data_IF_761711469188
#
_entry.id   IF_761711469188
#
_cell.length_a   1.000
_cell.length_b   1.000
_cell.length_c   1.000
_cell.angle_alpha   90.00
_cell.angle_beta   90.00
_cell.angle_gamma   90.00
#
_symmetry.space_group_name_H-M   'P 1'
#
loop_
_entity.id
_entity.type
_entity.pdbx_description
1 polymer ?
#
# COMPACT_ATOMS: atom_id res chain seq x y z
N UNK A 1 13.09 17.98 -24.43
CA UNK A 1 13.30 16.61 -25.02
C UNK A 1 11.96 15.65 -24.94
N UNK A 2 11.34 15.07 -25.74
CA UNK A 2 10.22 13.85 -25.41
C UNK A 2 10.49 13.23 -24.80
N UNK A 3 9.53 12.78 -23.79
CA UNK A 3 9.57 11.75 -22.99
C UNK A 3 9.45 10.38 -23.80
N UNK A 4 10.66 9.62 -22.80
CA UNK A 4 10.31 7.91 -23.80
C UNK A 4 9.33 7.49 -23.34
N UNK A 5 8.46 6.47 -24.30
CA UNK A 5 7.21 6.04 -24.27
C UNK A 5 7.43 4.33 -23.17
N UNK A 6 6.52 4.09 -22.92
CA UNK A 6 6.61 2.95 -21.84
C UNK A 6 6.11 1.65 -22.54
N UNK A 7 7.21 0.70 -23.24
CA UNK A 7 6.60 -0.71 -23.21
C UNK A 7 6.37 -1.68 -22.82
N UNK A 8 5.62 -2.42 -22.73
CA UNK A 8 4.82 -3.26 -22.11
C UNK A 8 5.62 -4.58 -22.22
N UNK A 9 6.74 -5.04 -22.06
CA UNK A 9 7.44 -6.10 -22.48
C UNK A 9 7.30 -7.44 -21.30
N UNK A 10 7.13 -7.18 -19.82
CA UNK A 10 6.84 -8.25 -18.97
C UNK A 10 5.59 -7.96 -18.20
N UNK A 11 5.32 -9.02 -17.46
CA UNK A 11 4.12 -8.86 -16.66
C UNK A 11 4.29 -7.71 -15.53
N UNK A 12 3.37 -6.88 -15.32
CA UNK A 12 3.04 -5.45 -14.16
C UNK A 12 3.30 -6.51 -12.75
N UNK A 13 3.77 -6.26 -11.93
CA UNK A 13 3.53 -6.28 -10.36
C UNK A 13 3.72 -5.56 -9.20
N UNK A 14 2.88 -5.07 -8.50
CA UNK A 14 3.31 -3.86 -7.49
C UNK A 14 3.53 -4.71 -6.46
N UNK A 15 4.81 -4.77 -5.86
CA UNK A 15 5.29 -4.81 -4.60
C UNK A 15 5.65 -4.19 -3.52
N UNK A 16 5.83 -4.22 -2.31
CA UNK A 16 6.26 -3.04 -1.75
C UNK A 16 6.91 -3.45 0.08
N UNK A 17 7.75 -3.26 0.62
CA UNK A 17 8.54 -2.91 1.69
C UNK A 17 7.69 -2.57 2.74
N UNK A 18 7.41 -3.36 3.71
CA UNK A 18 6.52 -3.27 4.81
C UNK A 18 7.32 -3.69 6.44
N UNK A 19 7.17 -3.45 7.41
CA UNK A 19 7.70 -3.59 8.57
C UNK A 19 7.83 -2.71 9.98
N UNK A 20 8.99 -2.55 11.33
CA UNK A 20 9.32 -1.87 11.60
C UNK A 20 10.23 -0.93 11.20
N UNK A 21 10.26 0.50 11.77
CA UNK A 21 10.91 1.40 11.69
C UNK A 21 12.46 0.98 12.00
N UNK A 22 13.73 1.69 11.40
CA UNK A 22 14.98 1.06 11.15
C UNK A 22 15.47 -0.59 11.12
N UNK A 23 14.47 -1.32 10.79
CA UNK A 23 14.47 -2.35 10.12
C UNK A 23 15.15 -2.22 8.88
N UNK A 24 15.29 -1.26 7.70
CA UNK A 24 16.09 -1.22 6.63
C UNK A 24 15.20 -1.39 6.17
N UNK A 25 13.65 -1.40 5.76
CA UNK A 25 12.96 -1.13 4.42
C UNK A 25 13.47 -0.36 3.23
N UNK A 26 13.72 0.58 3.32
CA UNK A 26 14.67 2.20 2.70
C UNK A 26 15.51 1.22 2.09
N UNK A 27 16.91 0.93 2.50
CA UNK A 27 17.88 0.64 2.30
C UNK A 27 17.60 -0.92 1.67
N UNK A 28 17.11 -1.66 2.26
CA UNK A 28 16.29 -3.06 1.08
C UNK A 28 16.09 -2.66 -0.34
N UNK A 29 14.84 -1.16 -0.32
CA UNK A 29 14.62 -0.85 -1.41
C UNK A 29 15.82 -0.06 -2.57
N UNK A 30 16.73 0.38 -1.76
CA UNK A 30 17.81 1.14 -2.51
C UNK A 30 18.86 -0.83 -3.12
N UNK A 31 18.68 -1.42 -2.35
CA UNK A 31 19.89 -2.55 -2.61
C UNK A 31 18.94 -3.27 -3.78
N UNK A 32 17.73 -3.33 -3.63
CA UNK A 32 17.24 -4.38 -4.98
C UNK A 32 17.16 -2.79 -6.52
N UNK A 33 16.82 -2.16 -6.26
CA UNK A 33 17.52 -0.94 -7.58
C UNK A 33 18.52 -0.99 -7.64
N UNK A 34 19.86 -1.19 -7.24
CA UNK A 34 20.94 -1.26 -7.46
C UNK A 34 21.35 -2.36 -7.74
N UNK A 35 21.24 -3.55 -7.47
CA UNK A 35 21.59 -4.97 -7.98
C UNK A 35 20.84 -4.99 -9.73
N UNK A 36 19.64 -4.66 -9.84
CA UNK A 36 18.63 -4.29 -10.82
C UNK A 36 19.62 -3.81 -12.26
N UNK A 37 19.95 -2.67 -11.83
CA UNK A 37 20.51 -1.65 -12.22
C UNK A 37 21.85 -1.87 -12.98
N UNK A 38 22.57 -2.90 -12.13
CA UNK A 38 24.03 -3.29 -12.30
C UNK A 38 23.48 -4.29 -13.04
N UNK A 39 22.72 -5.45 -13.73
CA UNK A 39 22.44 -5.48 -14.69
C UNK A 39 21.39 -5.46 -15.91
N UNK A 40 21.43 -3.98 -15.71
CA UNK A 40 20.70 -2.95 -17.17
C UNK A 40 19.23 -3.34 -17.18
N UNK A 41 18.71 -3.48 -15.58
CA UNK A 41 17.16 -3.80 -15.76
C UNK A 41 16.80 -2.72 -14.46
N UNK A 42 17.24 -1.54 -13.96
CA UNK A 42 16.83 -0.74 -13.50
C UNK A 42 17.55 0.97 -13.84
N UNK A 43 16.76 1.64 -13.24
CA UNK A 43 17.93 2.91 -12.76
C UNK A 43 17.75 2.93 -11.53
N UNK A 44 19.74 2.93 -10.89
CA UNK A 44 19.56 2.97 -9.89
C UNK A 44 19.13 4.19 -9.14
N UNK A 45 18.49 3.80 -7.47
CA UNK A 45 17.88 4.83 -7.29
C UNK A 45 18.18 4.72 -5.67
N UNK A 46 19.08 5.61 -5.28
CA UNK A 46 20.26 5.54 -3.79
C UNK A 46 18.99 5.85 -2.93
N UNK A 47 19.28 5.47 -1.47
CA UNK A 47 18.99 5.50 -0.46
C UNK A 47 18.37 7.01 -0.13
N UNK A 48 18.93 7.76 -0.24
CA UNK A 48 18.91 9.53 -0.19
C UNK A 48 17.80 9.92 -0.94
N UNK A 49 18.14 9.12 -2.35
CA UNK A 49 16.77 9.30 -3.36
C UNK A 49 15.65 8.68 -2.78
N UNK A 50 15.36 7.86 -2.36
CA UNK A 50 13.98 7.06 -1.87
C UNK A 50 13.78 7.97 -0.73
N UNK A 51 14.81 8.62 0.27
CA UNK A 51 14.32 9.19 1.39
C UNK A 51 13.82 9.81 1.05
N UNK A 52 14.69 10.84 0.47
CA UNK A 52 14.14 12.65 0.05
C UNK A 52 12.76 12.70 -0.88
N UNK A 53 12.70 11.56 -2.00
CA UNK A 53 11.00 11.64 -2.32
C UNK A 53 10.10 11.60 -1.65
N UNK A 54 10.28 10.98 -0.08
CA UNK A 54 9.43 11.42 1.11
C UNK A 54 9.18 12.22 1.93
N UNK A 55 10.39 12.67 1.60
CA UNK A 55 10.28 14.91 2.34
C UNK A 55 10.05 15.36 1.47
N UNK A 56 9.55 15.14 0.72
CA UNK A 56 8.77 16.44 -0.34
C UNK A 56 7.27 17.20 0.31
N UNK A 57 7.11 16.01 1.15
CA UNK A 57 5.88 16.26 1.69
C UNK A 57 5.48 16.78 3.16
N UNK A 58 6.85 16.80 4.14
CA UNK A 58 6.09 17.19 5.97
C UNK A 58 7.59 17.23 6.42
N UNK A 59 7.40 17.75 7.18
CA UNK A 59 8.38 18.68 8.36
C UNK A 59 9.89 17.35 8.54
N UNK A 60 10.84 18.13 8.89
CA UNK A 60 12.22 17.82 8.85
C UNK A 60 12.47 17.66 10.26
N UNK A 61 12.91 16.63 10.58
CA UNK A 61 13.79 15.86 11.67
C UNK A 61 14.79 16.02 11.46
N UNK A 62 16.02 16.70 11.80
CA UNK A 62 16.82 16.75 11.58
C UNK A 62 18.26 15.68 11.89
N UNK A 63 17.48 14.41 12.91
CA UNK A 63 18.13 13.68 13.36
C UNK A 63 18.48 12.66 12.79
N UNK A 64 16.86 12.02 12.31
CA UNK A 64 16.78 11.09 11.29
C UNK A 64 16.25 10.78 10.13
N UNK A 65 16.86 10.25 9.36
CA UNK A 65 15.58 10.17 7.79
C UNK A 65 14.83 9.30 8.33
N UNK A 66 13.46 9.25 8.03
CA UNK A 66 12.57 8.64 8.10
C UNK A 66 11.31 8.88 7.14
N UNK A 67 11.37 7.82 6.30
CA UNK A 67 10.21 7.41 5.18
C UNK A 67 9.30 7.76 6.33
N UNK A 68 8.37 9.01 5.45
CA UNK A 68 7.40 9.72 5.99
C UNK A 68 6.23 9.22 5.03
N UNK A 69 6.51 9.82 3.50
CA UNK A 69 5.66 9.33 2.59
C UNK A 69 6.06 8.32 1.43
N UNK A 70 5.01 7.75 1.09
CA UNK A 70 4.80 6.77 0.00
C UNK A 70 5.94 6.78 -1.36
N UNK A 71 7.40 6.19 -1.15
CA UNK A 71 8.10 6.26 -2.56
C UNK A 71 7.75 5.17 -3.47
N UNK A 72 7.66 5.67 -4.80
CA UNK A 72 7.39 4.84 -5.54
C UNK A 72 8.89 4.69 -6.83
N UNK A 73 9.45 3.51 -6.57
CA UNK A 73 10.43 3.30 -7.22
C UNK A 73 10.29 1.89 -8.78
N UNK A 74 10.62 1.28 -9.91
CA UNK A 74 10.76 0.58 -10.80
C UNK A 74 11.80 -0.05 -10.91
N UNK A 75 12.05 -1.45 -10.93
CA UNK A 75 12.99 -2.30 -11.19
C UNK A 75 12.40 -3.91 -12.05
N UNK A 76 12.89 -4.39 -12.30
CA UNK A 76 12.60 -5.59 -13.40
C UNK A 76 13.45 -6.89 -12.76
N UNK A 77 12.71 -7.99 -13.33
CA UNK A 77 13.88 -8.97 -13.29
C UNK A 77 13.38 -9.62 -14.51
N UNK A 78 14.28 -10.65 -15.01
CA UNK A 78 14.35 -11.73 -16.57
C UNK A 78 12.86 -11.34 -16.49
N UNK A 79 12.13 -11.59 -15.42
CA UNK A 79 10.59 -12.62 -15.97
C UNK A 79 9.52 -11.54 -15.95
N UNK A 80 9.91 -10.25 -14.97
CA UNK A 80 8.71 -9.36 -14.43
C UNK A 80 9.00 -8.29 -14.10
N UNK A 81 8.43 -7.32 -14.35
CA UNK A 81 8.37 -5.64 -14.18
C UNK A 81 7.56 -5.15 -12.83
N UNK A 82 8.27 -4.43 -11.75
CA UNK A 82 8.00 -4.09 -10.34
C UNK A 82 7.52 -2.74 -10.15
N UNK A 83 6.77 -2.32 -10.23
CA UNK A 83 6.17 -1.05 -8.94
C UNK A 83 6.50 -1.25 -7.75
N UNK A 84 7.43 -1.09 -7.25
CA UNK A 84 7.79 -1.09 -5.65
C UNK A 84 7.64 0.22 -4.91
N UNK A 85 6.76 -0.06 -3.49
CA UNK A 85 6.10 0.74 -2.77
C UNK A 85 7.21 0.95 -1.60
N UNK A 86 7.90 1.75 -1.41
CA UNK A 86 8.39 2.06 -0.02
C UNK A 86 7.49 2.82 0.91
N UNK A 87 7.00 1.70 2.12
CA UNK A 87 6.29 2.52 3.00
C UNK A 87 6.66 2.62 4.39
N UNK A 88 6.29 4.29 5.07
CA UNK A 88 6.37 4.45 6.10
C UNK A 88 6.54 3.18 7.11
N UNK A 89 7.61 3.36 8.27
CA UNK A 89 7.71 2.66 9.17
C UNK A 89 6.97 2.57 10.89
N UNK A 90 7.09 4.05 10.73
CA UNK A 90 6.36 4.82 11.95
C UNK A 90 5.04 4.66 12.05
N UNK A 91 4.74 4.53 13.63
CA UNK A 91 3.08 4.28 13.73
C UNK A 91 2.43 5.59 13.66
N UNK A 92 3.09 6.82 13.38
CA UNK A 92 2.25 7.99 13.00
C UNK A 92 1.88 7.94 11.96
N UNK A 93 2.56 7.63 10.28
CA UNK A 93 2.46 7.68 9.03
C UNK A 93 1.37 6.01 8.75
N UNK A 94 0.86 5.25 9.74
CA UNK A 94 0.24 4.40 9.35
C UNK A 94 -0.80 4.84 8.31
N UNK A 95 -1.44 5.71 8.28
CA UNK A 95 -2.41 6.30 6.83
C UNK A 95 -1.87 5.82 5.82
N UNK A 96 -0.23 6.37 5.95
CA UNK A 96 0.27 6.08 4.31
C UNK A 96 0.87 4.66 3.87
N UNK A 97 0.63 3.90 4.87
CA UNK A 97 1.81 2.43 5.22
C UNK A 97 -0.03 1.77 4.89
N UNK A 98 -1.09 1.98 4.85
CA UNK A 98 -2.45 1.33 4.69
C UNK A 98 -2.71 1.77 2.80
N UNK A 99 -2.52 3.04 2.90
CA UNK A 99 -2.61 3.09 1.19
C UNK A 99 -2.01 2.55 0.63
N UNK A 100 0.16 2.56 0.83
CA UNK A 100 0.79 2.00 0.04
C UNK A 100 0.43 0.67 -0.32
N UNK A 101 0.16 -0.35 1.25
CA UNK A 101 -0.28 -1.52 1.23
C UNK A 101 -1.04 -2.17 0.12
N UNK A 102 -2.10 -1.40 0.32
CA UNK A 102 -3.54 -1.54 -0.30
C UNK A 102 -3.30 -1.54 -1.82
N UNK A 103 -1.85 -0.82 -2.59
CA UNK A 103 -1.29 -1.18 -4.12
C UNK A 103 -0.48 -2.35 -4.23
N UNK A 104 -0.64 -2.80 -3.52
CA UNK A 104 0.77 -4.00 -3.65
C UNK A 104 -0.32 -5.47 -3.84
N UNK A 105 0.23 -6.16 -4.95
CA UNK A 105 -0.10 -7.38 -5.34
C UNK A 105 0.76 -8.53 -4.27
N UNK A 106 1.77 -8.40 -3.36
CA UNK A 106 2.61 -9.07 -2.50
C UNK A 106 3.65 -7.63 -1.76
N UNK A 107 3.78 -8.28 -0.57
CA UNK A 107 4.51 -7.05 0.40
C UNK A 107 6.08 -8.16 0.63
N UNK A 108 7.05 -7.79 0.72
CA UNK A 108 8.47 -7.93 1.32
C UNK A 108 8.34 -7.22 2.86
N UNK A 109 7.94 -8.23 4.02
CA UNK A 109 7.82 -8.09 5.17
C UNK A 109 9.65 -7.84 5.61
N UNK A 110 10.09 -7.06 6.27
CA UNK A 110 11.51 -6.69 6.50
C UNK A 110 11.36 -6.64 7.82
N UNK A 111 12.35 -7.70 8.87
CA UNK A 111 12.25 -7.95 10.06
C UNK A 111 14.13 -7.51 10.18
N UNK A 112 14.37 -6.62 10.86
CA UNK A 112 15.74 -6.96 11.44
C UNK A 112 16.06 -7.98 12.22
N UNK A 113 17.28 -9.17 12.22
CA UNK A 113 17.67 -10.42 12.51
C UNK A 113 17.88 -10.36 13.93
N UNK A 114 18.78 -8.63 14.33
CA UNK A 114 19.10 -8.60 15.41
C UNK A 114 18.05 -8.45 17.00
N UNK A 115 17.00 -7.60 16.32
CA UNK A 115 15.87 -7.30 16.60
C UNK A 115 14.45 -8.22 17.00
N UNK A 116 14.36 -9.27 16.02
CA UNK A 116 12.96 -9.87 15.69
C UNK A 116 11.90 -9.11 15.33
N UNK A 117 10.72 -9.80 15.56
CA UNK A 117 9.15 -8.85 15.14
C UNK A 117 9.19 -7.68 16.39
N UNK A 118 9.02 -6.76 16.17
CA UNK A 118 8.45 -5.59 16.78
C UNK A 118 7.14 -5.40 16.89
N UNK A 119 6.60 -4.41 17.61
CA UNK A 119 4.94 -3.89 17.74
C UNK A 119 4.75 -3.88 16.65
N UNK A 120 5.59 -3.02 15.56
CA UNK A 120 4.91 -2.52 14.29
C UNK A 120 5.26 -3.33 13.22
N UNK A 121 5.78 -4.45 12.87
CA UNK A 121 5.88 -5.19 12.52
C UNK A 121 4.35 -6.45 12.21
N UNK A 122 3.85 -6.79 13.60
CA UNK A 122 2.50 -6.91 14.14
C UNK A 122 1.54 -6.38 13.47
N UNK A 123 1.65 -5.19 13.48
CA UNK A 123 0.92 -3.72 13.16
C UNK A 123 0.57 -4.09 11.54
N UNK A 124 1.98 -4.26 10.98
CA UNK A 124 1.77 -4.01 9.52
C UNK A 124 1.28 -5.18 9.03
N UNK A 125 1.59 -6.46 9.19
CA UNK A 125 1.11 -7.77 8.82
C UNK A 125 -0.21 -8.01 8.81
N UNK A 126 -1.04 -7.30 10.52
CA UNK A 126 -2.49 -7.39 10.32
C UNK A 126 -3.15 -6.53 9.45
N UNK A 127 -2.42 -4.90 9.39
CA UNK A 127 -2.96 -4.04 8.24
C UNK A 127 -2.59 -4.68 6.79
N UNK A 128 -1.64 -5.35 6.11
CA UNK A 128 -1.44 -6.04 4.61
C UNK A 128 -2.51 -6.70 4.36
N UNK A 129 -2.60 -7.69 5.92
CA UNK A 129 -3.70 -8.71 5.93
C UNK A 129 -5.07 -8.06 5.58
N UNK A 130 -5.37 -7.25 6.24
CA UNK A 130 -6.47 -6.57 6.45
C UNK A 130 -7.11 -5.66 4.89
N UNK A 131 -6.66 -4.59 4.30
CA UNK A 131 -6.29 -3.95 3.16
C UNK A 131 -6.53 -5.19 1.70
N UNK A 132 -5.92 -6.41 1.90
CA UNK A 132 -5.89 -7.40 1.01
C UNK A 132 -4.88 -7.64 -0.10
N UNK A 133 -3.74 -7.78 1.11
CA UNK A 133 -2.36 -7.86 -0.07
C UNK A 133 -2.63 -9.68 0.43
N UNK A 134 -2.22 -10.31 -0.96
CA UNK A 134 -2.59 -11.60 -0.86
C UNK A 134 -1.41 -12.59 0.31
N UNK A 135 -0.04 -11.90 -0.63
CA UNK A 135 0.78 -13.09 -0.20
C UNK A 135 1.99 -11.79 -0.41
N UNK A 136 2.58 -12.59 1.23
CA UNK A 136 4.16 -11.98 1.76
C UNK A 136 5.40 -12.85 1.63
N UNK A 137 6.47 -11.79 1.04
CA UNK A 137 8.27 -12.71 1.31
C UNK A 137 8.14 -12.06 2.46
N UNK A 138 9.30 -12.88 3.11
CA UNK A 138 10.00 -12.48 4.45
C UNK A 138 12.03 -12.09 3.74
N UNK A 139 12.57 -11.04 4.51
CA UNK A 139 13.60 -10.40 4.15
C UNK A 139 14.03 -10.60 5.72
N UNK A 140 14.94 -11.37 6.36
CA UNK A 140 15.46 -11.57 7.64
C UNK A 140 16.81 -10.30 7.33
N UNK A 141 16.68 -8.95 7.42
CA UNK A 141 17.96 -7.88 7.13
C UNK A 141 18.46 -8.22 8.26
N UNK A 142 19.75 -7.18 8.39
CA UNK A 142 21.11 -7.61 9.22
C UNK A 142 21.22 -8.79 9.71
N UNK A 143 21.12 -9.67 9.04
CA UNK A 143 21.71 -11.42 9.63
C UNK A 143 23.54 -10.90 9.87
N UNK A 144 23.92 -9.99 8.95
CA UNK A 144 25.55 -9.74 9.12
C UNK A 144 26.01 -9.44 11.19
N UNK A 145 25.01 -9.27 11.61
CA UNK A 145 25.16 -8.84 12.67
C UNK A 145 24.82 -9.72 14.02
N UNK A 146 24.30 -10.77 13.75
CA UNK A 146 23.95 -12.08 14.30
C UNK A 146 25.23 -13.42 14.19
N UNK A 147 26.23 -13.84 14.61
CA UNK A 147 27.08 -14.80 14.81
C UNK A 147 26.25 -16.75 14.90
N UNK A 148 25.60 -16.55 16.06
CA UNK A 148 24.74 -17.58 16.63
C UNK A 148 23.25 -17.68 15.61
N UNK A 149 23.87 -19.25 14.62
CA UNK A 149 22.84 -19.87 13.78
C UNK A 149 21.40 -20.13 14.55
N UNK A 150 21.50 -20.64 16.33
CA UNK A 150 20.36 -20.44 16.83
C UNK A 150 19.03 -19.62 16.94
N UNK A 151 19.86 -17.99 17.17
CA UNK A 151 19.05 -17.14 17.43
C UNK A 151 18.59 -16.60 15.98
N UNK A 152 19.47 -16.90 14.81
CA UNK A 152 18.43 -17.14 13.48
C UNK A 152 17.17 -17.66 13.52
N UNK A 153 17.68 -18.95 13.75
CA UNK A 153 16.86 -19.93 13.22
C UNK A 153 15.31 -19.38 14.47
N UNK A 154 15.54 -18.93 15.53
CA UNK A 154 14.60 -18.72 16.74
C UNK A 154 13.71 -17.79 16.15
N UNK A 155 14.80 -16.48 15.82
CA UNK A 155 13.81 -15.28 14.89
C UNK A 155 13.01 -15.49 13.68
N UNK A 156 13.57 -16.49 12.86
CA UNK A 156 12.31 -17.32 11.82
C UNK A 156 11.21 -17.72 12.17
N UNK A 157 11.57 -18.72 13.43
CA UNK A 157 10.16 -19.59 14.29
C UNK A 157 9.12 -18.39 14.44
N UNK A 158 9.15 -17.72 14.96
CA UNK A 158 8.74 -16.52 15.49
C UNK A 158 7.95 -15.85 14.38
N UNK A 159 8.72 -14.89 13.39
CA UNK A 159 8.34 -14.84 12.10
C UNK A 159 7.10 -15.47 11.63
N UNK A 160 7.28 -16.87 11.38
CA UNK A 160 6.25 -18.11 11.16
C UNK A 160 5.36 -17.75 11.95
N UNK A 161 5.59 -18.33 13.36
CA UNK A 161 4.23 -18.16 14.05
C UNK A 161 3.88 -16.91 13.98
N UNK A 162 3.94 -15.70 13.66
CA UNK A 162 3.25 -14.31 13.74
C UNK A 162 2.38 -14.12 12.54
N UNK A 163 3.05 -14.49 11.31
CA UNK A 163 2.56 -15.10 9.42
C UNK A 163 1.10 -15.68 9.74
N UNK A 164 1.48 -16.91 10.73
CA UNK A 164 0.18 -18.05 10.89
C UNK A 164 -0.61 -17.61 11.65
N UNK A 165 -0.55 -16.81 12.79
CA UNK A 165 -1.34 -16.10 13.77
C UNK A 165 -2.14 -14.74 12.84
N UNK A 166 -1.80 -14.38 11.79
CA UNK A 166 -2.08 -13.45 11.10
C UNK A 166 -3.18 -14.01 9.94
N UNK A 167 -3.34 -15.02 8.87
CA UNK A 167 -3.87 -16.05 8.46
C UNK A 167 -2.68 -15.67 7.35
N UNK A 168 -1.69 -15.80 7.26
CA UNK A 168 -0.89 -16.18 6.21
C UNK A 168 -0.33 -17.42 6.18
N UNK A 169 0.57 -18.23 5.49
CA UNK A 169 0.50 -19.41 5.34
C UNK A 169 2.39 -19.26 5.84
N UNK A 170 2.22 -19.04 6.97
CA UNK A 170 3.96 -19.39 7.75
C UNK A 170 5.10 -19.97 7.67
N UNK A 171 4.57 -21.43 7.56
CA UNK A 171 5.52 -22.68 7.13
C UNK A 171 5.83 -22.82 5.80
N UNK A 172 4.87 -22.40 4.53
CA UNK A 172 5.32 -21.86 3.59
C UNK A 172 5.68 -20.63 2.57
N UNK A 173 5.45 -19.70 3.70
CA UNK A 173 6.00 -18.29 3.35
C UNK A 173 7.69 -18.01 2.94
N UNK A 174 8.59 -17.64 1.60
CA UNK A 174 9.84 -17.51 1.69
C UNK A 174 10.33 -16.86 2.76
N UNK A 175 11.42 -17.34 3.72
CA UNK A 175 12.05 -16.33 4.26
C UNK A 175 13.59 -16.05 3.72
N UNK A 176 14.36 -15.01 3.63
CA UNK A 176 15.52 -14.59 3.15
C UNK A 176 16.53 -14.17 4.06
N UNK A 177 17.76 -14.58 4.58
CA UNK A 177 18.42 -14.23 5.48
C UNK A 177 19.11 -12.89 4.26
N UNK A 178 19.65 -12.11 5.43
CA UNK A 178 20.94 -11.29 4.01
C UNK A 178 21.31 -9.99 5.10
N UNK A 179 22.05 -9.08 4.50
CA UNK A 179 22.12 -7.99 4.86
C UNK A 179 22.17 -6.51 3.64
N UNK A 180 20.68 -5.98 3.76
CA UNK A 180 21.21 -5.00 2.52
C UNK A 180 22.19 -3.97 1.92
N UNK A 181 22.49 -3.79 3.19
CA UNK A 181 23.94 -2.59 3.33
C UNK A 181 24.83 -3.86 2.89
N UNK A 182 25.69 -4.55 3.17
CA UNK A 182 26.64 -5.09 2.33
C UNK A 182 26.29 -5.37 1.08
N UNK A 183 25.03 -5.50 0.71
CA UNK A 183 24.24 -6.18 -1.08
C UNK A 183 24.77 -4.30 -1.67
N UNK A 184 23.91 -3.22 -0.61
CA UNK A 184 24.62 -1.97 -1.24
C UNK A 184 26.22 -1.83 -1.59
N UNK A 185 27.19 -2.65 -0.54
CA UNK A 185 28.25 -2.59 -0.68
C UNK A 185 29.08 -3.08 -2.02
N UNK A 186 28.38 -3.94 -2.42
CA UNK A 186 28.49 -4.84 -3.29
C UNK A 186 29.25 -6.26 -2.77
N UNK A 187 29.40 -6.31 -1.54
CA UNK A 187 29.77 -7.84 -1.18
C UNK A 187 29.06 -9.10 -1.67
N UNK A 188 30.06 -10.22 -2.18
CA UNK A 188 29.69 -10.90 -3.22
C UNK A 188 29.19 -12.38 -2.07
N UNK A 189 30.06 -12.12 -0.22
CA UNK A 189 29.34 -13.32 0.48
C UNK A 189 27.56 -13.83 0.32
N UNK A 190 27.28 -15.02 0.87
CA UNK A 190 25.96 -15.48 0.98
C UNK A 190 24.84 -14.26 1.44
N UNK A 191 25.27 -13.49 1.99
CA UNK A 191 24.39 -12.38 3.18
C UNK A 191 24.41 -10.72 2.39
N UNK A 192 25.51 -10.93 1.13
CA UNK A 192 25.54 -9.66 0.41
C UNK A 192 24.26 -9.67 -0.66
N UNK A 193 25.18 -9.33 -1.81
CA UNK A 193 24.56 -9.44 -3.30
C UNK A 193 23.54 -10.85 -3.58
N UNK A 194 24.18 -11.96 -3.03
CA UNK A 194 23.52 -13.61 -3.44
C UNK A 194 22.00 -12.81 -2.81
N UNK A 195 22.23 -12.76 -1.95
CA UNK A 195 20.68 -12.43 -0.75
C UNK A 195 19.74 -12.08 -1.93
N UNK A 196 19.79 -10.64 -2.54
CA UNK A 196 19.11 -10.19 -2.65
C UNK A 196 18.92 -10.75 -3.94
N UNK A 197 19.48 -11.47 -4.83
CA UNK A 197 19.25 -12.49 -5.77
C UNK A 197 18.31 -13.34 -5.47
N UNK A 198 18.59 -14.18 -4.38
CA UNK A 198 17.53 -14.82 -3.82
C UNK A 198 15.94 -14.26 -3.56
N UNK A 199 16.09 -12.92 -3.04
CA UNK A 199 15.09 -12.30 -2.51
C UNK A 199 13.94 -12.29 -3.60
N UNK A 200 14.76 -11.76 -5.06
CA UNK A 200 14.20 -11.37 -6.42
C UNK A 200 13.32 -12.37 -6.76
N UNK A 201 14.42 -13.74 -6.72
CA UNK A 201 13.86 -15.00 -7.30
C UNK A 201 12.79 -15.46 -6.24
N UNK A 202 12.59 -15.40 -5.17
CA UNK A 202 11.67 -15.94 -4.01
C UNK A 202 10.36 -15.41 -4.72
N UNK A 203 10.50 -13.79 -4.73
CA UNK A 203 9.42 -13.06 -5.41
C UNK A 203 8.73 -13.36 -6.59
N UNK A 204 9.43 -13.90 -7.48
CA UNK A 204 9.05 -13.70 -8.79
C UNK A 204 8.39 -15.54 -8.55
N UNK A 205 8.66 -15.92 -7.83
CA UNK A 205 8.52 -17.59 -8.23
C UNK A 205 7.19 -17.77 -6.53
N UNK A 206 6.75 -17.43 -5.72
CA UNK A 206 6.32 -17.05 -4.92
C UNK A 206 4.78 -16.53 -5.16
N UNK A 207 4.95 -14.96 -5.47
CA UNK A 207 3.91 -14.13 -5.75
C UNK A 207 3.50 -14.53 -7.55
N UNK A 208 2.19 -14.55 -7.27
CA UNK A 208 1.66 -15.26 -8.60
C UNK A 208 1.46 -13.59 -9.76
N UNK A 209 1.55 -13.89 -10.62
CA UNK A 209 0.74 -12.95 -11.67
C UNK A 209 -0.41 -12.54 -11.32
N UNK A 210 -0.70 -11.31 -10.93
CA UNK A 210 -1.80 -11.18 -10.61
C UNK A 210 -3.12 -10.99 -11.91
N UNK A 211 -4.64 -11.41 -11.67
CA UNK A 211 -5.19 -10.98 -12.82
C UNK A 211 -5.83 -9.74 -12.60
N UNK A 212 -6.02 -8.68 -13.42
CA UNK A 212 -6.39 -7.80 -14.03
C UNK A 212 -7.60 -7.72 -14.48
N UNK A 213 -8.69 -6.59 -13.58
CA UNK A 213 -10.12 -7.05 -13.60
C UNK A 213 -10.59 -5.46 -15.25
N UNK A 214 -9.56 -5.53 -16.20
CA UNK A 214 -9.01 -4.65 -17.25
C UNK A 214 -10.95 -4.62 -18.08
N UNK A 215 -11.52 -5.34 -17.97
CA UNK A 215 -12.91 -5.06 -18.45
C UNK A 215 -13.72 -4.51 -17.54
N UNK A 216 -13.95 -4.56 -16.82
CA UNK A 216 -14.63 -3.43 -15.63
C UNK A 216 -14.26 -1.70 -16.45
N UNK A 217 -15.66 -1.03 -16.15
CA UNK A 217 -15.35 0.15 -15.90
C UNK A 217 -14.23 0.59 -15.13
N UNK A 218 -13.48 1.94 -16.16
CA UNK A 218 -12.14 2.41 -15.05
C UNK A 218 -12.49 3.07 -14.01
N UNK A 219 -11.44 2.60 -12.84
CA UNK A 219 -11.64 3.52 -11.70
C UNK A 219 -10.46 3.83 -11.52
N UNK A 220 -9.50 4.55 -10.58
CA UNK A 220 -8.18 4.87 -10.20
C UNK A 220 -8.87 5.87 -8.68
N UNK A 221 -8.29 5.50 -7.53
CA UNK A 221 -8.50 5.85 -6.28
C UNK A 221 -7.04 6.87 -6.18
N UNK A 222 -7.80 8.61 -5.99
CA UNK A 222 -6.12 9.41 -6.24
C UNK A 222 -5.72 9.47 -4.37
N UNK A 223 -4.19 9.34 -5.04
CA UNK A 223 -3.34 9.38 -3.78
C UNK A 223 -2.60 10.71 -3.34
N UNK A 224 -2.02 11.48 -4.55
CA UNK A 224 -1.81 12.98 -4.30
C UNK A 224 -1.91 13.48 -5.38
N UNK A 225 -2.35 14.89 -5.63
CA UNK A 225 -2.45 15.57 -6.79
C UNK A 225 -1.51 16.70 -6.68
N UNK A 226 -0.56 17.32 -8.16
CA UNK A 226 0.10 18.29 -8.47
C UNK A 226 -0.27 19.04 -9.78
N UNK A 227 0.58 20.34 -9.45
CA UNK A 227 0.39 21.13 -10.60
C UNK A 227 1.56 21.33 -11.32
N UNK A 228 1.73 20.74 -12.35
CA UNK A 228 2.91 21.13 -13.65
C UNK A 228 2.57 22.02 -14.33
N UNK A 229 3.87 23.05 -14.10
CA UNK A 229 3.46 24.63 -14.46
C UNK A 229 3.71 24.23 -16.56
N UNK A 230 2.45 24.61 -16.78
CA UNK A 230 2.26 24.92 -18.24
C UNK A 230 1.30 23.29 -18.88
N UNK A 231 1.06 22.43 -18.22
CA UNK A 231 0.90 20.77 -18.17
C UNK A 231 -0.73 21.11 -17.38
N UNK A 232 -1.32 21.51 -16.46
CA UNK A 232 -2.28 21.50 -15.54
C UNK A 232 -1.67 20.81 -14.58
N UNK A 233 -3.13 20.03 -13.81
CA UNK A 233 -3.29 19.14 -12.65
C UNK A 233 -3.20 18.05 -13.10
N UNK A 234 -2.02 17.14 -12.10
CA UNK A 234 -1.42 15.67 -12.37
C UNK A 234 -2.41 15.12 -10.96
N UNK A 235 -3.03 14.26 -10.83
CA UNK A 235 -3.23 12.93 -10.34
C UNK A 235 -2.84 11.85 -10.36
N UNK A 236 -1.76 11.12 -9.19
CA UNK A 236 -1.89 9.68 -8.93
C UNK A 236 -2.60 8.99 -8.72
N UNK A 237 -2.26 7.94 -8.74
CA UNK A 237 -2.91 6.89 -8.11
C UNK A 237 -2.73 5.31 -8.48
N UNK A 238 -2.89 4.32 -7.71
CA UNK A 238 -3.25 2.93 -9.04
C UNK A 238 -4.65 2.87 -9.77
N UNK A 239 -4.33 2.44 -10.76
CA UNK A 239 -5.59 1.43 -11.63
C UNK A 239 -6.54 0.68 -10.91
N UNK A 240 -6.94 0.52 -10.03
CA UNK A 240 -8.23 -0.15 -9.27
C UNK A 240 -8.64 -1.02 -10.75
N UNK A 241 -9.36 -0.93 -11.15
CA UNK A 241 -10.01 -1.76 -12.99
C UNK A 241 -9.96 -0.72 -13.36
N UNK A 242 -10.07 -1.75 -14.86
CA UNK A 242 -10.70 -1.24 -16.32
C UNK A 242 -9.43 -0.26 -16.98
N UNK A 243 -9.70 0.41 -18.05
CA UNK A 243 -8.79 1.24 -18.85
C UNK A 243 -8.82 2.58 -18.84
N UNK A 244 -7.73 3.43 -18.83
CA UNK A 244 -7.88 4.88 -19.18
C UNK A 244 -7.09 5.26 -20.34
N UNK A 245 -7.56 6.10 -21.26
CA UNK A 245 -6.75 6.38 -22.56
C UNK A 245 -6.49 7.92 -22.40
N UNK A 246 -5.83 8.95 -23.45
CA UNK A 246 -5.71 9.67 -23.51
C UNK A 246 -7.10 10.54 -24.44
N UNK A 247 -7.79 11.36 -23.76
CA UNK A 247 -8.74 11.50 -24.76
C UNK A 247 -9.95 11.20 -23.97
N UNK A 248 -10.31 10.12 -22.73
CA UNK A 248 -10.82 9.56 -22.44
C UNK A 248 -11.73 10.85 -21.35
N UNK A 249 -13.44 11.00 -21.57
CA UNK A 249 -13.67 11.38 -20.78
C UNK A 249 -13.90 10.37 -18.86
N UNK A 250 -13.79 11.36 -18.11
CA UNK A 250 -13.92 10.39 -16.95
C UNK A 250 -14.34 11.77 -15.84
N UNK A 251 -14.99 11.58 -15.02
CA UNK A 251 -15.32 12.31 -13.43
C UNK A 251 -14.89 11.75 -12.35
N UNK A 252 -14.44 12.75 -11.52
CA UNK A 252 -13.73 12.83 -10.32
C UNK A 252 -14.76 13.01 -8.94
N UNK A 253 -14.96 11.63 -8.45
CA UNK A 253 -16.22 11.24 -7.48
C UNK A 253 -15.99 11.28 -6.22
N UNK A 254 -16.52 11.48 -5.05
CA UNK A 254 -15.90 11.21 -3.60
C UNK A 254 -16.45 12.41 -3.19
N UNK A 255 -15.70 13.38 -1.96
CA UNK A 255 -15.83 14.14 -1.00
C UNK A 255 -16.60 15.45 -1.39
N UNK A 256 -16.22 15.67 -2.35
CA UNK A 256 -17.25 16.96 -3.58
C UNK A 256 -18.37 16.65 -4.49
N UNK A 257 -18.64 17.23 -4.78
CA UNK A 257 -19.82 17.58 -6.35
C UNK A 257 -18.84 16.33 -7.65
N UNK A 258 -19.43 15.56 -8.02
CA UNK A 258 -19.31 15.17 -8.81
C UNK A 258 -18.85 16.33 -10.26
N UNK A 259 -17.07 16.05 -10.61
CA UNK A 259 -17.18 16.74 -11.82
C UNK A 259 -16.30 16.25 -12.68
N UNK A 260 -16.83 16.29 -14.11
CA UNK A 260 -16.13 16.19 -15.17
C UNK A 260 -14.90 16.42 -15.79
N UNK A 261 -14.45 15.85 -16.68
CA UNK A 261 -12.73 16.04 -16.87
C UNK A 261 -12.52 15.05 -18.20
N UNK A 262 -11.01 15.57 -18.93
CA UNK A 262 -10.70 14.82 -20.17
C UNK A 262 -9.58 14.30 -19.50
N UNK A 263 -9.10 13.43 -19.81
CA UNK A 263 -7.41 12.75 -19.73
C UNK A 263 -6.49 13.28 -21.01
N UNK A 264 -5.97 14.12 -20.77
CA UNK A 264 -5.19 14.37 -21.63
C UNK A 264 -3.43 14.18 -21.77
N UNK A 265 -3.23 13.02 -20.66
CA UNK A 265 -1.99 12.85 -20.68
C UNK A 265 -1.67 11.50 -19.30
N UNK A 266 -1.51 9.97 -19.78
CA UNK A 266 -0.57 9.19 -19.29
C UNK A 266 0.61 9.24 -18.95
N UNK A 267 0.85 8.91 -17.59
CA UNK A 267 2.41 8.42 -17.53
C UNK A 267 2.76 7.61 -16.15
N UNK A 268 3.73 7.14 -16.53
CA UNK A 268 4.31 5.88 -15.57
C UNK A 268 5.47 6.00 -15.27
N UNK A 269 6.07 6.34 -14.23
CA UNK A 269 7.41 6.49 -13.95
C UNK A 269 8.16 7.69 -15.21
N UNK A 270 7.68 8.69 -15.16
CA UNK A 270 8.15 9.64 -16.05
C UNK A 270 8.51 9.05 -17.57
N UNK A 271 7.88 8.21 -17.88
CA UNK A 271 7.41 7.78 -19.21
C UNK A 271 5.94 7.80 -19.97
N UNK A 272 5.49 8.14 -20.62
CA UNK A 272 4.22 8.38 -21.41
C UNK A 272 3.80 7.00 -21.82
N UNK A 273 2.65 6.66 -21.21
CA UNK A 273 2.02 5.56 -21.93
C UNK A 273 0.60 6.38 -22.57
N UNK A 274 0.15 5.47 -23.83
CA UNK A 274 -1.08 5.37 -24.91
C UNK A 274 -2.12 5.37 -23.77
N UNK A 275 -1.98 4.32 -22.99
CA UNK A 275 -3.26 4.14 -22.11
C UNK A 275 -2.76 3.63 -20.51
N UNK A 276 -3.48 3.74 -19.39
CA UNK A 276 -3.47 3.09 -17.99
C UNK A 276 -4.29 1.87 -17.76
N UNK A 277 -3.93 0.55 -17.24
CA UNK A 277 -4.98 -0.26 -17.75
C UNK A 277 -4.91 -0.93 -15.51
N UNK A 278 -5.58 -1.32 -15.27
CA UNK A 278 -5.59 -2.18 -13.96
C UNK A 278 -4.66 -2.57 -13.65
N UNK A 279 -3.69 -2.12 -12.39
CA UNK A 279 -2.74 -2.75 -11.71
C UNK A 279 -1.24 -1.71 -11.98
N UNK A 280 -1.42 -0.83 -13.04
CA UNK A 280 -0.63 0.75 -13.10
C UNK A 280 -0.85 1.59 -12.30
N UNK A 281 0.45 1.82 -11.59
CA UNK A 281 0.36 3.21 -10.91
C UNK A 281 0.71 4.62 -11.89
N UNK A 282 -0.06 5.35 -11.93
CA UNK A 282 -0.29 6.09 -12.75
C UNK A 282 -0.16 7.58 -12.66
N UNK A 283 0.20 8.43 -13.54
CA UNK A 283 0.03 9.91 -13.37
C UNK A 283 -1.10 10.21 -14.13
N UNK A 284 -2.07 10.92 -14.13
CA UNK A 284 -3.32 11.53 -15.32
C UNK A 284 -3.21 12.27 -15.13
N UNK A 285 -2.94 13.25 -16.57
CA UNK A 285 -3.34 14.82 -16.81
C UNK A 285 -4.52 15.39 -16.65
N UNK A 286 -5.07 16.08 -16.28
CA UNK A 286 -7.14 16.23 -16.19
C UNK A 286 -6.44 17.93 -16.87
N UNK A 287 -7.76 18.12 -17.95
CA UNK A 287 -8.24 19.50 -18.73
C UNK A 287 -8.86 19.90 -17.90
N UNK A 288 -8.65 21.27 -17.15
CA UNK A 288 -9.43 22.26 -16.95
C UNK A 288 -9.15 22.41 -15.12
N UNK A 289 -8.91 21.13 -15.24
CA UNK A 289 -8.98 20.92 -13.33
C UNK A 289 -8.13 21.30 -12.25
N UNK A 290 -8.79 22.43 -11.37
CA UNK A 290 -7.48 23.28 -10.71
C UNK A 290 -7.37 21.91 -9.36
N UNK A 291 -6.05 22.19 -9.19
CA UNK A 291 -5.00 21.23 -8.09
C UNK A 291 -6.78 21.76 -6.52
N UNK A 292 -7.02 22.61 -6.11
CA UNK A 292 -8.16 22.82 -5.32
C UNK A 292 -9.04 21.93 -5.26
N UNK A 293 -9.63 21.66 -6.70
CA UNK A 293 -10.99 20.81 -6.99
C UNK A 293 -10.61 19.52 -6.71
N UNK A 294 -9.61 19.17 -6.39
CA UNK A 294 -9.26 17.18 -6.27
C UNK A 294 -8.24 17.74 -5.23
N UNK A 295 -8.64 16.57 -4.42
CA UNK A 295 -7.97 15.96 -3.59
C UNK A 295 -8.03 14.25 -2.90
N UNK A 296 -6.82 14.01 -2.10
CA UNK A 296 -6.59 12.82 -1.80
C UNK A 296 -7.97 12.12 -1.34
N UNK A 297 -8.48 11.06 -1.73
CA UNK A 297 -9.59 9.86 -1.06
C UNK A 297 -10.70 10.05 -2.17
N UNK A 298 -10.84 11.16 -3.48
CA UNK A 298 -11.89 10.65 -4.18
C UNK A 298 -11.06 10.07 -5.38
N UNK A 299 -11.50 9.05 -6.57
CA UNK A 299 -11.51 8.67 -7.38
C UNK A 299 -11.78 9.54 -9.10
N UNK A 300 -10.91 8.87 -9.37
CA UNK A 300 -10.98 8.53 -11.13
C UNK A 300 -11.86 7.99 -11.44
N UNK A 301 -12.52 8.18 -12.59
CA UNK A 301 -13.60 6.94 -12.78
C UNK A 301 -14.44 6.94 -14.29
N UNK A 302 -14.97 5.83 -14.68
CA UNK A 302 -15.85 6.12 -15.81
C UNK A 302 -17.12 6.88 -15.96
N UNK A 303 -17.19 7.83 -16.72
CA UNK A 303 -18.88 8.37 -16.23
C UNK A 303 -19.92 7.57 -15.26
N UNK A 304 -20.78 7.94 -14.48
CA UNK A 304 -21.76 7.40 -13.95
C UNK A 304 -21.43 5.84 -13.27
N UNK A 305 -19.87 5.38 -13.37
CA UNK A 305 -19.94 4.12 -12.68
C UNK A 305 -19.27 3.70 -11.82
N UNK A 306 -19.85 4.65 -11.04
CA UNK A 306 -19.57 4.76 -9.55
C UNK A 306 -20.30 6.37 -8.67
N UNK A 307 -20.68 5.81 -7.62
CA UNK A 307 -21.20 6.92 -6.88
C UNK A 307 -21.08 7.54 -5.34
N UNK A 308 -21.02 8.74 -5.22
CA UNK A 308 -20.53 9.01 -3.54
C UNK A 308 -22.07 8.33 -2.63
N UNK A 309 -21.30 8.21 -1.56
CA UNK A 309 -22.64 7.44 -0.71
C UNK A 309 -21.95 7.94 1.20
N UNK A 310 -22.79 8.27 1.77
CA UNK A 310 -22.49 8.48 3.16
C UNK A 310 -22.91 7.36 3.99
N UNK A 311 -24.35 6.61 3.82
CA UNK A 311 -24.90 5.33 4.35
C UNK A 311 -24.55 4.01 3.79
N UNK A 312 -24.26 3.37 4.61
CA UNK A 312 -23.80 1.82 4.23
C UNK A 312 -24.22 1.01 5.42
N UNK A 313 -24.77 -0.62 5.46
CA UNK A 313 -24.95 -1.50 5.84
C UNK A 313 -23.26 -2.12 6.07
N UNK A 314 -22.75 -2.52 6.85
CA UNK A 314 -21.17 -3.68 6.98
C UNK A 314 -20.88 -4.22 7.82
N UNK A 315 -19.93 -5.35 7.54
CA UNK A 315 -19.91 -6.55 8.73
C UNK A 315 -18.60 -6.09 9.32
N UNK A 316 -18.16 -6.14 10.14
CA UNK A 316 -17.00 -5.56 10.82
C UNK A 316 -16.65 -6.88 12.10
N UNK A 317 -15.57 -6.79 11.89
CA UNK A 317 -14.45 -7.46 12.90
C UNK A 317 -14.10 -6.57 13.67
N UNK A 318 -13.71 -6.92 14.96
CA UNK A 318 -13.67 -5.87 15.99
C UNK A 318 -11.82 -6.23 16.73
N UNK A 319 -11.15 -5.91 16.52
CA UNK A 319 -9.97 -6.56 16.61
C UNK A 319 -9.81 -6.76 18.90
N UNK A 320 -8.96 -7.63 18.77
CA UNK A 320 -8.88 -7.85 20.46
C UNK A 320 -7.51 -7.22 21.10
N UNK A 321 -7.97 -6.78 22.06
CA UNK A 321 -6.36 -6.19 22.71
C UNK A 321 -5.06 -6.91 22.05
N UNK A 322 -4.92 -8.68 22.28
CA UNK A 322 -3.52 -9.11 21.86
C UNK A 322 -3.33 -8.82 20.33
N UNK A 323 -4.42 -8.13 19.34
CA UNK A 323 -4.40 -7.89 18.09
C UNK A 323 -4.09 -6.61 18.03
N UNK A 324 -3.36 -5.98 19.02
CA UNK A 324 -3.48 -4.11 19.17
C UNK A 324 -4.83 -3.56 19.10
N UNK A 325 -5.70 -4.44 19.17
CA UNK A 325 -7.19 -3.56 19.06
C UNK A 325 -7.45 -2.64 20.32
N UNK A 326 -9.17 -2.93 20.79
CA UNK A 326 -9.45 -2.48 21.82
C UNK A 326 -9.56 -3.28 22.58
N UNK A 327 -9.38 -2.68 24.20
CA UNK A 327 -9.94 -3.50 25.68
C UNK A 327 -10.83 -3.31 26.42
N UNK A 328 -12.41 -2.59 25.53
CA UNK A 328 -13.45 -2.23 25.92
C UNK A 328 -14.30 -2.57 24.61
N UNK A 329 -15.25 -2.62 25.17
CA UNK A 329 -16.79 -2.75 24.23
C UNK A 329 -16.80 -1.35 23.76
N UNK A 330 -17.92 -1.16 22.85
CA UNK A 330 -18.36 -0.03 22.05
C UNK A 330 -19.44 -0.01 22.63
N UNK A 331 -20.81 0.90 21.85
CA UNK A 331 -22.02 1.03 22.39
C UNK A 331 -22.83 1.84 20.63
N UNK A 332 -23.90 1.75 20.58
CA UNK A 332 -24.39 2.54 20.03
C UNK A 332 -24.07 4.07 19.68
N UNK A 333 -23.83 4.60 18.47
CA UNK A 333 -23.45 6.18 18.57
C UNK A 333 -21.43 5.58 18.50
N UNK A 334 -21.19 4.87 18.69
CA UNK A 334 -19.54 4.86 18.20
C UNK A 334 -19.44 5.44 17.00
N UNK A 335 -18.16 6.53 17.54
CA UNK A 335 -17.64 7.76 16.24
C UNK A 335 -16.15 6.97 15.89
N UNK A 336 -15.77 6.05 15.23
CA UNK A 336 -15.09 6.12 14.65
C UNK A 336 -13.90 6.67 13.19
N UNK A 337 -12.96 6.37 13.10
CA UNK A 337 -12.24 6.94 11.50
C UNK A 337 -12.45 5.61 10.70
N UNK A 338 -13.10 5.46 9.09
CA UNK A 338 -12.87 4.33 8.42
C UNK A 338 -12.10 4.75 7.26
N UNK A 339 -11.39 3.55 7.11
CA UNK A 339 -10.33 4.45 5.94
C UNK A 339 -10.86 3.16 4.83
N UNK A 340 -10.95 4.35 3.87
CA UNK A 340 -11.75 3.44 2.44
C UNK A 340 -10.25 4.00 1.76
N UNK A 341 -9.46 2.90 0.94
CA UNK A 341 -8.65 3.43 -0.18
C UNK A 341 -7.57 3.97 0.12
N UNK A 342 -7.45 5.61 -0.02
CA UNK A 342 -6.75 6.52 -0.04
C UNK A 342 -7.17 7.56 0.89
N UNK A 343 -8.39 7.27 1.29
CA UNK A 343 -9.01 8.75 2.78
C UNK A 343 -9.42 7.99 4.15
N UNK A 344 -9.11 8.77 5.11
CA UNK A 344 -10.12 8.54 6.08
C UNK A 344 -11.25 9.57 6.40
N UNK A 345 -12.48 9.31 6.53
CA UNK A 345 -13.68 9.70 6.89
C UNK A 345 -14.13 9.67 8.57
N UNK A 346 -14.57 10.32 9.14
CA UNK A 346 -15.36 9.95 10.77
C UNK A 346 -17.06 9.22 10.25
N UNK A 347 -17.24 8.69 10.90
CA UNK A 347 -19.11 8.06 10.91
C UNK A 347 -19.09 7.64 12.01
N UNK A 348 -20.61 7.79 11.87
CA UNK A 348 -21.29 7.13 13.28
C UNK A 348 -21.53 5.73 13.44
N UNK A 349 -21.49 4.47 13.82
CA UNK A 349 -21.58 3.50 13.93
C UNK A 349 -23.37 3.47 14.52
N UNK A 350 -24.67 2.32 14.21
CA UNK A 350 -25.85 2.20 14.67
C UNK A 350 -25.72 1.16 14.54
N UNK A 351 -25.85 -0.01 15.43
CA UNK A 351 -26.14 -1.27 16.06
C UNK A 351 -27.39 -1.49 15.90
N UNK A 352 -27.78 -2.82 15.65
CA UNK A 352 -28.84 -3.60 14.95
C UNK A 352 -29.56 -3.57 16.56
N UNK A 353 -31.23 -3.58 16.01
CA UNK A 353 -31.93 -3.63 17.35
C UNK A 353 -32.07 -5.30 18.21
N UNK A 354 -31.37 -4.74 19.44
CA UNK A 354 -31.36 -6.02 20.09
C UNK A 354 -29.92 -6.30 20.56
N UNK A 355 -28.81 -5.47 19.93
CA UNK A 355 -27.46 -5.24 19.82
C UNK A 355 -27.11 -4.06 21.54
N UNK A 356 -26.81 -4.18 22.29
CA UNK A 356 -26.87 -3.26 23.78
C UNK A 356 -24.88 -2.90 22.98
N UNK A 357 -24.00 -3.49 22.86
CA UNK A 357 -22.83 -3.15 22.68
C UNK A 357 -22.02 -4.25 21.93
N UNK A 358 -20.58 -3.82 21.48
CA UNK A 358 -20.09 -4.92 21.07
C UNK A 358 -18.48 -5.34 21.64
N UNK A 359 -18.06 -6.25 21.67
CA UNK A 359 -16.81 -6.96 22.36
C UNK A 359 -15.81 -6.93 21.07
N UNK A 360 -14.20 -6.59 22.22
CA UNK A 360 -12.83 -7.06 21.31
C UNK A 360 -13.30 -8.48 21.10
N UNK A 361 -13.02 -9.12 19.15
CA UNK A 361 -12.94 -10.18 19.06
C UNK A 361 -14.55 -10.48 18.42
N UNK A 362 -15.44 -9.69 18.46
CA UNK A 362 -16.87 -9.67 17.64
C UNK A 362 -16.68 -9.62 16.37
N UNK A 363 -17.45 -10.69 15.79
CA UNK A 363 -18.15 -10.18 14.30
C UNK A 363 -19.76 -9.21 14.47
N UNK A 364 -19.58 -8.41 13.80
CA UNK A 364 -21.04 -7.25 13.91
C UNK A 364 -21.26 -6.62 12.74
N UNK A 365 -22.89 -7.00 12.13
CA UNK A 365 -23.44 -5.94 11.13
C UNK A 365 -23.84 -4.95 11.61
N UNK A 366 -23.43 -3.57 11.20
CA UNK A 366 -23.63 -2.16 11.60
C UNK A 366 -24.01 -1.32 10.43
N UNK A 367 -24.69 -0.74 10.98
CA UNK A 367 -25.14 1.23 9.90
C UNK A 367 -24.22 1.70 10.55
N UNK A 368 -23.84 2.42 9.25
CA UNK A 368 -22.50 3.40 9.26
C UNK A 368 -23.05 4.68 8.88
N UNK A 369 -22.94 5.79 9.37
CA UNK A 369 -23.07 6.83 8.54
C UNK A 369 -21.97 7.94 8.42
N UNK A 370 -21.52 8.42 7.35
CA UNK A 370 -20.07 8.93 7.21
C UNK A 370 -20.30 10.35 6.91
N UNK A 371 -19.44 11.41 7.70
CA UNK A 371 -19.43 12.91 7.68
C UNK A 371 -19.67 13.45 6.57
N UNK A 372 -19.25 12.52 5.33
CA UNK A 372 -18.65 13.04 3.80
C UNK A 372 -19.01 11.90 3.54
N UNK A 373 -19.23 12.04 1.80
CA UNK A 373 -19.55 11.01 1.13
C UNK A 373 -18.34 10.78 0.52
N UNK A 374 -18.41 9.19 0.26
CA UNK A 374 -17.15 8.75 -0.63
C UNK A 374 -17.67 7.97 -1.79
N UNK A 375 -16.96 7.75 -2.88
CA UNK A 375 -16.90 6.89 -4.16
C UNK A 375 -16.99 5.45 -3.23
N UNK A 376 -18.16 4.81 -3.63
CA UNK A 376 -18.36 2.99 -2.61
C UNK A 376 -19.17 2.10 -3.47
N UNK A 377 -18.14 0.96 -3.55
CA UNK A 377 -19.25 0.06 -4.65
C UNK A 377 -19.41 -1.09 -2.72
N UNK A 378 -20.41 -2.05 -3.32
CA UNK A 378 -20.74 -2.91 -2.20
C UNK A 378 -19.51 -3.92 -2.50
N UNK A 379 -18.92 -4.72 -1.35
CA UNK A 379 -17.94 -5.56 -1.29
C UNK A 379 -16.60 -4.76 -0.82
N UNK A 380 -16.45 -3.30 -1.00
CA UNK A 380 -15.49 -2.85 -0.94
C UNK A 380 -14.87 -2.51 0.95
N UNK A 381 -13.66 -2.91 0.96
CA UNK A 381 -13.44 -3.02 2.57
C UNK A 381 -12.53 -1.85 2.68
N UNK A 382 -12.44 -1.76 4.69
CA UNK A 382 -12.14 -0.66 5.33
C UNK A 382 -11.51 -0.83 6.31
N UNK A 383 -10.93 -0.54 7.32
CA UNK A 383 -10.25 -0.29 8.56
C UNK A 383 -11.10 0.36 9.08
N UNK A 384 -11.29 0.30 10.47
CA UNK A 384 -11.45 1.00 11.49
C UNK A 384 -10.62 1.29 12.29
N UNK A 385 -10.44 2.86 12.91
CA UNK A 385 -8.98 3.33 13.40
C UNK A 385 -10.15 4.26 14.53
N UNK A 386 -9.50 4.18 15.78
CA UNK A 386 -9.85 5.47 16.84
C UNK A 386 -8.18 5.58 17.42
N UNK A 387 -7.95 6.60 17.78
CA UNK A 387 -6.53 7.16 18.52
C UNK A 387 -5.47 6.96 18.01
N UNK A 388 -5.42 6.36 16.52
CA UNK A 388 -4.13 6.42 16.25
C UNK A 388 -3.91 4.78 16.00
N UNK A 389 -4.76 3.86 16.50
CA UNK A 389 -4.33 2.65 16.53
C UNK A 389 -5.60 2.06 15.38
N UNK A 390 -5.70 0.94 14.92
CA UNK A 390 -6.18 -0.09 14.35
C UNK A 390 -7.28 -0.78 15.32
N UNK A 391 -8.58 -0.43 15.07
CA UNK A 391 -9.00 -1.45 16.37
C UNK A 391 -10.17 -2.22 15.47
N UNK A 392 -10.49 -2.52 13.74
CA UNK A 392 -11.29 -3.56 13.65
C UNK A 392 -11.01 -2.90 11.75
N UNK A 393 -12.06 -4.49 11.28
CA UNK A 393 -12.13 -3.95 10.08
C UNK A 393 -13.32 -4.48 9.32
N UNK A 394 -13.56 -3.97 8.30
CA UNK A 394 -14.98 -4.32 7.98
C UNK A 394 -14.97 -4.19 6.46
N UNK A 395 -16.16 -4.93 5.63
CA UNK A 395 -16.34 -4.84 4.38
C UNK A 395 -18.14 -3.86 4.45
N UNK A 396 -18.32 -3.36 2.91
CA UNK A 396 -19.27 -3.05 3.19
C UNK A 396 -20.52 -4.12 2.02
N UNK A 397 -21.44 -4.39 3.29
CA UNK A 397 -22.57 -5.05 2.39
C UNK A 397 -23.69 -4.69 1.84
N UNK A 398 -23.98 -3.39 2.30
CA UNK A 398 -25.07 -3.01 1.67
C UNK A 398 -24.80 -1.57 1.36
N UNK A 399 -25.20 -0.71 0.24
CA UNK A 399 -25.37 1.07 0.20
C UNK A 399 -26.95 1.12 0.83
N UNK A 400 -27.11 2.41 1.23
CA UNK A 400 -27.84 3.13 1.82
C UNK A 400 -28.46 3.89 1.31
N UNK A 401 -27.29 5.16 0.77
CA UNK A 401 -27.61 6.20 0.50
C UNK A 401 -26.49 6.84 0.39
#
# INVERSE_FOLDING_TARGET
MAKAKYERKKPHVNIGTIGHVDHGKTTLTAALTKISADKGMAKFVSYDEVAKASESQGRRDATKIMTIAISHVEYETDKRHYAHVDCPGHADYVKNMITGAAQMDGAILVVSAADGPMPQTREHILLARQVGVPFIVVFLNKADKIDDKELLDLVELEVRELLSKYGFPGDKTPIIQGSALKAIEGDQGPLGVPSILKLLEAVDSYIPTPQRPIDKPFLMPIEDVFTISGRGTVVTGRCERGIVKVGDEIEIVGLRPNQATVVTGVEMFRKVLDEGQAGDNVGVLLRGTKKEDVERGMVLAKPKSITPHTKFKAEIYVLTKEEGGRHTPFFNGYRPQFYFRTTDVTGIVSLNPGVEMVMPGDNVSVTAELISPIAMDQGLRFAVREGGKTVGSGVVSEILA
#
